data_IF_733488214737
#
_entry.id   IF_733488214737
#
_cell.length_a   1.000
_cell.length_b   1.000
_cell.length_c   1.000
_cell.angle_alpha   90.00
_cell.angle_beta   90.00
_cell.angle_gamma   90.00
#
_symmetry.space_group_name_H-M   'P 1'
#
loop_
_entity.id
_entity.type
_entity.pdbx_description
1 polymer ?
#
# COMPACT_ATOMS: atom_id res chain seq x y z
N UNK A 1 10.49 3.25 7.22
CA UNK A 1 9.88 4.72 8.12
C UNK A 1 10.08 4.43 9.73
N UNK A 2 9.50 5.33 10.22
CA UNK A 2 9.48 5.10 11.79
C UNK A 2 8.06 5.11 12.58
N UNK A 3 8.06 5.16 13.42
CA UNK A 3 6.61 5.11 14.37
C UNK A 3 6.74 5.76 15.50
N UNK A 4 6.08 6.45 16.74
CA UNK A 4 6.20 6.64 17.69
C UNK A 4 5.34 5.39 18.26
N UNK A 5 5.75 4.71 19.40
CA UNK A 5 5.24 3.92 20.16
C UNK A 5 4.83 3.91 21.22
N UNK A 6 4.10 4.06 22.09
CA UNK A 6 3.23 4.26 23.15
C UNK A 6 3.80 2.99 23.91
N UNK A 7 4.35 3.85 25.30
CA UNK A 7 4.68 2.78 26.05
C UNK A 7 3.79 2.65 27.75
N UNK A 8 3.15 3.30 27.80
CA UNK A 8 1.88 3.91 29.07
C UNK A 8 0.70 3.25 28.05
N UNK A 9 0.46 1.95 29.05
CA UNK A 9 -0.55 0.89 29.24
C UNK A 9 -2.12 1.31 29.40
N UNK A 10 -1.80 2.24 30.34
CA UNK A 10 -3.44 2.75 30.51
C UNK A 10 -4.23 3.73 29.28
N UNK A 11 -2.62 4.55 28.12
CA UNK A 11 -2.97 5.14 27.30
C UNK A 11 -3.45 4.66 26.49
N UNK A 12 -2.48 2.84 26.19
CA UNK A 12 -2.75 2.01 24.89
C UNK A 12 -4.35 1.40 25.48
N UNK A 13 -4.77 0.78 26.31
CA UNK A 13 -5.84 0.38 26.27
C UNK A 13 -7.46 1.29 26.25
N UNK A 14 -6.85 2.99 26.51
CA UNK A 14 -8.19 3.68 25.90
C UNK A 14 -8.50 3.94 24.16
N UNK A 15 -7.63 2.88 23.48
CA UNK A 15 -7.62 3.26 22.12
C UNK A 15 -8.07 1.98 21.40
N UNK A 16 -8.92 1.80 20.75
CA UNK A 16 -9.54 0.22 19.90
C UNK A 16 -9.66 0.27 18.58
N UNK A 17 -9.33 1.48 17.78
CA UNK A 17 -9.85 1.70 16.67
C UNK A 17 -8.21 2.40 16.06
N UNK A 18 -8.59 2.48 14.69
CA UNK A 18 -7.74 3.15 13.94
C UNK A 18 -8.33 4.47 13.59
N UNK A 19 -7.32 5.62 13.95
CA UNK A 19 -7.61 7.14 13.42
C UNK A 19 -6.93 8.27 12.45
N UNK A 20 -7.43 8.27 11.32
CA UNK A 20 -7.10 8.82 10.24
C UNK A 20 -7.32 10.27 10.56
N UNK A 21 -6.05 11.16 10.55
CA UNK A 21 -6.32 12.52 10.18
C UNK A 21 -6.66 12.84 8.89
N UNK A 22 -6.58 14.36 8.66
CA UNK A 22 -6.48 14.72 7.51
C UNK A 22 -5.36 15.07 7.00
N UNK A 23 -5.37 14.85 5.74
CA UNK A 23 -4.16 15.32 5.02
C UNK A 23 -3.36 16.65 4.58
N UNK A 24 -2.00 17.25 5.26
CA UNK A 24 -1.41 18.51 5.47
C UNK A 24 -1.95 18.57 3.76
N UNK A 25 -1.94 19.74 3.76
CA UNK A 25 -2.26 20.50 2.44
C UNK A 25 -0.87 20.01 1.47
N UNK A 26 -0.64 19.41 0.54
CA UNK A 26 0.84 19.37 0.09
C UNK A 26 1.36 17.81 0.18
N UNK A 27 0.85 17.07 1.07
CA UNK A 27 1.18 15.92 1.62
C UNK A 27 0.90 14.71 0.52
N UNK A 28 1.72 14.17 0.14
CA UNK A 28 1.18 13.13 -0.37
C UNK A 28 0.45 11.80 -0.32
N UNK A 29 -0.97 11.50 -0.62
CA UNK A 29 -2.19 10.78 -0.23
C UNK A 29 -1.90 9.73 0.34
N UNK A 30 -0.84 8.92 0.45
CA UNK A 30 -0.23 7.84 1.16
C UNK A 30 0.86 8.10 2.81
N UNK A 31 0.93 9.46 3.03
CA UNK A 31 2.32 9.86 3.97
C UNK A 31 1.35 10.24 5.17
N UNK A 32 -0.05 9.89 5.12
CA UNK A 32 -0.83 11.12 5.98
C UNK A 32 -0.65 10.41 7.53
N UNK A 33 -0.39 11.10 8.96
CA UNK A 33 -0.32 10.40 9.82
C UNK A 33 -1.33 9.87 10.32
N UNK A 34 -1.37 8.66 11.20
CA UNK A 34 -2.49 8.26 11.71
C UNK A 34 -2.13 7.59 12.80
N UNK A 35 -3.34 7.26 14.11
CA UNK A 35 -2.94 6.75 15.52
C UNK A 35 -3.66 5.74 15.22
N UNK A 36 -2.68 4.46 15.36
CA UNK A 36 -3.11 3.11 14.80
C UNK A 36 -3.07 2.00 16.12
N UNK A 37 -3.89 1.23 16.94
CA UNK A 37 -4.05 0.59 17.30
C UNK A 37 -4.01 -0.74 16.96
N UNK A 38 -2.80 -1.77 17.23
CA UNK A 38 -2.54 -2.79 16.79
C UNK A 38 -2.41 -3.84 17.78
N UNK A 39 -2.56 -5.14 17.43
CA UNK A 39 -2.38 -6.48 18.38
C UNK A 39 -0.55 -7.04 17.69
N UNK A 40 0.49 -6.56 18.71
CA UNK A 40 1.77 -7.05 18.48
C UNK A 40 2.07 -8.40 19.32
N UNK A 41 2.55 -9.21 18.78
CA UNK A 41 3.33 -10.30 19.41
C UNK A 41 1.88 -10.40 20.87
N UNK A 42 0.56 -10.88 20.43
CA UNK A 42 -0.28 -10.94 21.32
C UNK A 42 -0.61 -9.86 22.55
N UNK A 43 -0.14 -8.43 22.22
CA UNK A 43 -0.10 -7.26 23.46
C UNK A 43 -0.66 -6.34 22.12
N UNK A 44 -2.13 -5.48 22.55
CA UNK A 44 -2.09 -4.00 22.03
C UNK A 44 -1.24 -2.77 22.34
N UNK A 45 -1.06 -2.06 21.13
CA UNK A 45 0.11 -1.57 20.93
C UNK A 45 -0.85 -0.16 20.22
N UNK A 46 -0.25 0.97 20.48
CA UNK A 46 -0.43 2.17 20.36
C UNK A 46 0.47 3.06 19.54
N UNK A 47 0.63 3.18 18.00
CA UNK A 47 1.44 4.12 17.20
C UNK A 47 0.93 5.07 16.75
N UNK A 48 1.71 5.90 16.39
CA UNK A 48 1.84 7.33 15.55
C UNK A 48 3.09 7.44 14.59
N UNK A 49 2.48 8.23 13.35
CA UNK A 49 2.49 8.17 11.91
C UNK A 49 1.93 7.65 10.71
N UNK A 50 3.05 7.11 10.08
CA UNK A 50 4.65 6.94 9.79
C UNK A 50 5.26 8.50 9.74
N UNK A 51 6.33 8.08 10.30
CA UNK A 51 7.62 9.46 9.79
C UNK A 51 8.74 8.69 8.48
N UNK A 52 8.88 9.59 7.84
CA UNK A 52 10.16 9.26 6.94
C UNK A 52 11.48 8.61 7.53
N UNK A 53 11.94 7.70 7.39
CA UNK A 53 13.39 7.41 7.63
C UNK A 53 14.04 7.18 6.34
N UNK A 54 15.38 7.44 7.04
CA UNK A 54 16.32 7.19 5.75
C UNK A 54 17.65 5.95 5.70
N UNK A 55 17.63 4.33 4.78
CA UNK A 55 18.67 4.21 4.71
C UNK A 55 19.16 3.20 3.41
N UNK A 56 19.55 2.93 3.47
CA UNK A 56 20.88 2.77 1.69
C UNK A 56 20.67 1.17 1.70
N UNK A 57 20.09 0.59 2.72
CA UNK A 57 19.70 -1.07 3.08
C UNK A 57 18.49 -1.56 2.38
N UNK A 58 18.57 -2.35 1.56
CA UNK A 58 17.42 -2.98 0.81
C UNK A 58 16.34 -3.81 1.88
N UNK A 59 17.42 -4.85 2.57
CA UNK A 59 16.73 -5.71 3.34
C UNK A 59 16.64 -5.47 4.72
N UNK A 60 15.88 -6.14 5.86
CA UNK A 60 16.70 -5.75 7.59
C UNK A 60 17.32 -6.12 7.54
N UNK A 61 18.34 -7.28 7.09
CA UNK A 61 19.32 -7.43 7.38
C UNK A 61 20.66 -7.57 6.30
N UNK A 62 20.25 -6.14 5.45
CA UNK A 62 20.91 -5.84 4.25
C UNK A 62 22.59 -5.00 4.26
N UNK A 63 23.08 -4.80 3.53
CA UNK A 63 24.28 -3.81 3.11
C UNK A 63 23.93 -2.37 3.10
N UNK A 64 24.98 -1.98 3.59
CA UNK A 64 24.81 -0.25 3.58
C UNK A 64 25.51 0.25 1.92
N UNK A 65 25.59 -1.20 0.93
CA UNK A 65 26.10 -0.64 -0.22
C UNK A 65 25.35 -1.10 -0.86
N UNK A 66 24.00 -1.70 -0.85
CA UNK A 66 23.04 -1.91 -1.05
C UNK A 66 22.50 -0.65 -2.21
N UNK A 67 21.88 0.12 -1.81
CA UNK A 67 21.40 1.29 -2.82
C UNK A 67 22.91 1.44 -3.99
N UNK A 68 24.21 1.75 -3.74
CA UNK A 68 25.24 2.22 -4.48
C UNK A 68 25.74 0.88 -5.67
N UNK A 69 25.48 -0.32 -5.20
CA UNK A 69 25.78 -1.25 -5.71
C UNK A 69 24.58 -1.51 -6.67
N UNK A 70 23.13 -0.78 -6.41
CA UNK A 70 22.12 -1.36 -7.30
C UNK A 70 22.13 -0.10 -8.64
N UNK A 71 23.21 0.73 -8.44
CA UNK A 71 22.94 1.43 -9.74
C UNK A 71 23.96 1.11 -10.65
N UNK A 72 23.16 0.68 -12.18
CA UNK A 72 23.98 0.58 -13.25
C UNK A 72 23.38 1.29 -14.48
N UNK A 73 24.64 1.45 -15.19
CA UNK A 73 24.43 1.97 -16.60
C UNK A 73 22.86 1.90 -17.14
N UNK A 74 22.37 0.84 -17.04
CA UNK A 74 20.88 0.46 -17.66
C UNK A 74 19.57 1.31 -16.97
N UNK A 75 20.17 1.37 -15.39
CA UNK A 75 18.66 1.82 -14.65
C UNK A 75 19.14 3.48 -14.00
N UNK A 76 20.42 4.37 -14.36
CA UNK A 76 20.69 5.38 -13.69
C UNK A 76 19.97 6.24 -14.55
N UNK A 77 19.74 6.44 -15.77
CA UNK A 77 18.65 7.31 -16.33
C UNK A 77 16.86 7.11 -15.83
N UNK A 78 16.41 5.84 -15.65
CA UNK A 78 15.08 5.64 -14.55
C UNK A 78 15.40 6.16 -14.11
N UNK A 79 16.72 6.17 -13.10
CA UNK A 79 16.59 6.45 -11.70
C UNK A 79 16.49 8.37 -11.38
N UNK A 80 17.30 8.55 -12.56
CA UNK A 80 17.46 10.33 -11.94
C UNK A 80 15.83 10.93 -12.75
N UNK A 81 15.26 10.44 -13.98
CA UNK A 81 14.09 10.62 -14.08
C UNK A 81 12.89 10.58 -12.99
N UNK A 82 13.12 9.67 -12.35
CA UNK A 82 12.34 9.10 -11.52
C UNK A 82 12.38 10.48 -10.42
N UNK A 83 13.39 10.47 -9.87
CA UNK A 83 13.80 11.79 -8.89
C UNK A 83 12.63 12.81 -9.25
N UNK A 84 13.51 13.34 -10.21
CA UNK A 84 13.14 14.78 -10.74
C UNK A 84 11.67 14.57 -11.59
N UNK A 85 11.18 13.86 -11.32
CA UNK A 85 9.41 13.76 -11.79
C UNK A 85 8.55 13.76 -10.13
N UNK A 86 9.30 13.60 -9.11
CA UNK A 86 9.06 13.64 -8.20
C UNK A 86 9.41 14.33 -7.09
N UNK A 87 10.22 15.60 -7.59
CA UNK A 87 10.65 17.18 -6.24
C UNK A 87 9.39 16.80 -5.30
N UNK A 88 8.86 16.90 -5.24
CA UNK A 88 7.82 17.58 -4.15
C UNK A 88 7.16 16.25 -3.10
N UNK A 89 7.23 14.97 -3.70
CA UNK A 89 8.01 13.88 -2.59
C UNK A 89 9.16 13.70 -2.09
N UNK A 90 10.11 14.05 -2.99
CA UNK A 90 11.42 14.14 -2.72
C UNK A 90 11.80 15.02 -1.30
N UNK A 91 11.49 16.14 -1.52
CA UNK A 91 11.36 17.33 -0.71
C UNK A 91 10.50 17.05 0.32
N UNK A 92 9.68 16.14 0.51
CA UNK A 92 8.80 16.09 1.81
C UNK A 92 9.29 15.18 2.40
N UNK A 93 9.69 14.12 1.38
CA UNK A 93 10.70 12.79 2.51
C UNK A 93 12.15 13.30 3.13
N UNK A 94 12.61 14.21 2.74
CA UNK A 94 13.91 15.08 2.90
C UNK A 94 13.02 16.20 4.30
N UNK A 95 12.35 16.62 4.43
CA UNK A 95 11.34 17.73 5.56
C UNK A 95 11.50 16.71 6.64
N UNK A 96 10.94 15.33 6.23
CA UNK A 96 10.22 14.27 7.14
C UNK A 96 11.42 13.39 7.98
N UNK A 97 12.33 13.28 7.23
CA UNK A 97 13.32 12.99 7.77
C UNK A 97 14.29 13.91 8.77
N UNK A 98 14.18 14.95 8.53
CA UNK A 98 14.78 16.25 9.41
C UNK A 98 14.02 16.36 10.72
N UNK A 99 12.57 16.00 10.82
CA UNK A 99 11.92 15.96 12.08
C UNK A 99 12.79 15.85 13.17
N UNK A 100 12.85 17.06 14.50
CA UNK A 100 13.19 16.77 15.13
C UNK A 100 11.84 15.44 16.35
N UNK A 101 12.73 14.66 17.47
CA UNK A 101 11.40 14.12 18.19
C UNK A 101 10.36 15.03 18.68
N UNK A 102 10.97 16.74 18.96
CA UNK A 102 10.16 17.46 19.61
C UNK A 102 8.41 17.65 18.05
N UNK A 103 9.29 18.17 17.13
CA UNK A 103 8.82 18.43 16.25
C UNK A 103 7.45 17.00 15.81
N UNK A 104 8.06 15.61 15.61
CA UNK A 104 7.52 14.44 15.39
C UNK A 104 6.21 14.39 16.56
N UNK A 105 6.35 14.58 17.85
CA UNK A 105 5.56 14.44 19.09
C UNK A 105 4.37 15.76 19.21
N UNK A 106 5.10 17.08 18.17
CA UNK A 106 3.83 18.08 17.99
C UNK A 106 2.75 17.59 17.16
N UNK A 107 3.46 17.10 16.00
CA UNK A 107 2.08 16.15 15.53
C UNK A 107 1.18 15.13 16.15
N UNK A 108 1.93 14.29 16.75
CA UNK A 108 0.83 13.27 17.42
C UNK A 108 -0.14 14.35 19.06
N UNK A 109 0.24 15.79 19.19
CA UNK A 109 -0.66 16.21 20.02
C UNK A 109 -1.43 16.85 19.25
N UNK A 110 -1.66 16.69 17.81
CA UNK A 110 -2.93 17.21 16.99
C UNK A 110 -3.82 16.42 17.14
N UNK A 111 -3.23 14.91 17.26
CA UNK A 111 -4.52 14.08 17.11
C UNK A 111 -4.92 13.21 18.67
N UNK A 112 -3.72 13.25 19.60
CA UNK A 112 -3.97 13.00 21.27
C UNK A 112 -3.40 14.31 22.15
N UNK A 113 -4.26 15.58 22.35
CA UNK A 113 -3.60 16.41 23.01
C UNK A 113 -3.30 16.30 24.08
N UNK A 114 -4.06 15.35 25.27
CA UNK A 114 -3.22 14.81 26.17
C UNK A 114 -1.91 14.07 26.60
N UNK A 115 -1.52 13.46 25.59
CA UNK A 115 -0.25 12.86 25.57
C UNK A 115 0.75 13.81 25.74
N UNK A 116 1.42 12.91 26.63
CA UNK A 116 3.03 13.42 27.10
C UNK A 116 4.41 12.89 26.41
N UNK A 117 4.88 13.27 26.06
CA UNK A 117 6.25 13.47 25.21
C UNK A 117 6.98 11.48 25.98
N UNK A 118 6.83 11.67 27.51
CA UNK A 118 7.53 10.59 27.89
C UNK A 118 7.14 9.66 27.52
N UNK A 119 5.69 9.03 27.67
CA UNK A 119 5.06 8.29 27.25
C UNK A 119 5.37 6.98 25.60
N UNK A 120 5.78 7.80 24.63
CA UNK A 120 6.25 7.71 23.39
C UNK A 120 8.12 7.99 23.28
N UNK A 121 7.95 6.27 22.48
CA UNK A 121 9.17 5.89 22.14
C UNK A 121 9.54 5.72 20.60
N UNK A 122 10.49 6.34 19.94
CA UNK A 122 10.76 6.32 18.02
C UNK A 122 11.38 4.56 17.82
N UNK A 123 10.33 3.99 17.16
CA UNK A 123 10.56 2.79 16.73
C UNK A 123 10.71 2.74 15.37
N UNK A 124 12.30 1.54 14.84
CA UNK A 124 11.83 1.50 13.49
C UNK A 124 11.09 0.36 12.40
N UNK A 125 10.57 1.01 11.43
CA UNK A 125 9.56 0.04 11.09
C UNK A 125 10.33 -0.65 10.26
N UNK A 126 9.77 -2.01 9.46
CA UNK A 126 10.24 -2.24 8.00
C UNK A 126 10.67 -1.51 6.79
N UNK A 127 11.70 -1.90 6.24
CA UNK A 127 12.11 -1.57 4.89
C UNK A 127 11.04 -1.64 3.31
N UNK A 128 10.81 -0.72 2.89
CA UNK A 128 10.34 -1.01 1.73
C UNK A 128 10.67 0.11 0.53
N UNK A 129 11.24 -0.96 -0.42
CA UNK A 129 12.00 -0.22 -1.48
C UNK A 129 10.77 -0.30 -2.68
N UNK A 130 10.85 1.49 -3.43
CA UNK A 130 10.08 1.67 -4.35
C UNK A 130 10.41 1.09 -5.56
N UNK A 131 9.52 0.65 -6.64
CA UNK A 131 10.03 0.40 -7.91
C UNK A 131 9.72 1.75 -8.84
N UNK A 132 11.21 1.48 -9.69
CA UNK A 132 11.04 2.22 -10.95
C UNK A 132 10.71 1.70 -12.16
N UNK A 133 10.00 2.15 -12.85
CA UNK A 133 9.73 1.84 -14.27
C UNK A 133 10.41 2.47 -15.14
N UNK A 134 10.96 1.99 -16.08
CA UNK A 134 11.45 2.43 -17.34
C UNK A 134 10.24 3.08 -18.27
N UNK A 135 10.13 4.04 -18.76
CA UNK A 135 9.28 4.62 -19.27
C UNK A 135 9.85 5.13 -20.73
N UNK A 136 8.78 5.03 -21.87
CA UNK A 136 9.31 5.48 -23.20
C UNK A 136 9.60 7.06 -23.25
N UNK A 137 8.30 7.45 -22.74
CA UNK A 137 8.43 9.07 -22.71
C UNK A 137 8.99 9.52 -21.90
N UNK A 138 8.70 9.51 -20.61
CA UNK A 138 9.02 9.94 -19.21
C UNK A 138 10.35 9.67 -18.72
N UNK A 139 11.18 8.16 -19.46
CA UNK A 139 12.53 7.76 -19.22
C UNK A 139 12.51 7.06 -17.61
N UNK A 140 11.96 7.28 -17.04
CA UNK A 140 11.27 6.55 -15.63
C UNK A 140 10.48 7.12 -14.82
N UNK A 141 9.64 6.37 -14.09
CA UNK A 141 8.73 6.96 -13.29
C UNK A 141 8.57 5.66 -12.48
N UNK A 142 7.60 6.39 -11.12
CA UNK A 142 7.91 5.76 -9.93
C UNK A 142 6.45 5.09 -10.27
N UNK A 143 6.79 3.77 -9.60
CA UNK A 143 5.08 2.50 -9.71
C UNK A 143 4.26 2.77 -8.37
N UNK A 144 3.52 3.74 -8.24
CA UNK A 144 2.62 3.41 -7.18
C UNK A 144 1.44 2.66 -7.07
N UNK A 145 1.64 1.38 -6.81
CA UNK A 145 0.72 0.61 -6.68
C UNK A 145 0.88 -1.21 -6.47
N UNK A 146 0.27 -1.96 -7.02
CA UNK A 146 0.75 -3.48 -7.13
C UNK A 146 1.42 -3.44 -8.72
N UNK A 147 2.58 -4.06 -9.00
CA UNK A 147 2.89 -4.49 -10.46
C UNK A 147 2.96 -5.83 -10.04
N UNK A 148 2.39 -6.52 -11.16
CA UNK A 148 2.42 -7.96 -11.50
C UNK A 148 3.86 -7.85 -13.04
N UNK A 149 4.96 -8.61 -12.21
CA UNK A 149 5.70 -9.55 -12.77
C UNK A 149 6.20 -10.74 -12.95
N UNK A 150 5.82 -11.22 -14.22
CA UNK A 150 6.46 -12.60 -14.29
C UNK A 150 7.58 -12.38 -15.32
N UNK A 151 8.24 -14.51 -14.97
CA UNK A 151 9.12 -14.72 -16.15
C UNK A 151 8.27 -14.72 -17.46
N UNK A 152 8.89 -14.62 -18.89
CA UNK A 152 8.75 -14.92 -19.54
C UNK A 152 7.82 -16.13 -20.17
N UNK A 153 8.28 -17.16 -19.41
CA UNK A 153 7.60 -18.53 -19.96
C UNK A 153 6.49 -19.05 -18.84
N UNK A 154 6.36 -17.69 -17.98
CA UNK A 154 5.20 -17.77 -16.64
C UNK A 154 5.84 -19.14 -14.98
N UNK A 155 6.98 -19.18 -15.46
CA UNK A 155 7.46 -20.30 -14.25
C UNK A 155 7.47 -19.68 -13.13
N UNK A 156 7.38 -18.42 -12.98
CA UNK A 156 7.41 -17.41 -11.60
C UNK A 156 6.93 -16.62 -12.18
N UNK A 157 5.32 -15.69 -11.08
CA UNK A 157 4.92 -14.58 -10.67
C UNK A 157 5.65 -14.00 -9.55
N UNK A 158 5.22 -12.69 -8.86
CA UNK A 158 5.71 -12.06 -8.35
C UNK A 158 4.76 -10.92 -8.16
N UNK A 159 3.88 -10.10 -7.36
CA UNK A 159 3.33 -9.01 -6.82
C UNK A 159 4.02 -8.22 -6.27
N UNK A 160 4.66 -7.11 -6.67
CA UNK A 160 5.62 -6.45 -5.83
C UNK A 160 4.57 -4.82 -5.66
N UNK A 161 5.49 -4.22 -4.98
CA UNK A 161 4.76 -2.42 -4.57
C UNK A 161 3.86 -3.07 -3.57
N UNK A 162 2.18 -1.93 -3.44
CA UNK A 162 1.63 -2.43 -2.59
C UNK A 162 0.18 -3.33 -2.51
N UNK A 163 0.11 -4.14 -1.17
CA UNK A 163 -0.83 -5.41 -1.60
C UNK A 163 -1.85 -4.83 -1.95
N UNK A 164 -2.49 -5.34 -3.02
CA UNK A 164 -3.77 -5.25 -3.38
C UNK A 164 -5.06 -5.67 -2.89
N UNK A 165 -5.92 -4.23 -2.59
CA UNK A 165 -6.60 -4.05 -1.65
C UNK A 165 -8.26 -5.19 -2.28
N UNK A 166 -8.69 -5.60 -1.39
CA UNK A 166 -10.04 -6.43 -1.75
C UNK A 166 -11.02 -5.65 -3.24
N UNK A 167 -10.38 -4.45 -3.32
CA UNK A 167 -11.11 -3.76 -4.60
C UNK A 167 -10.65 -4.35 -5.92
N UNK A 168 -9.06 -5.01 -5.78
CA UNK A 168 -8.16 -5.03 -7.13
C UNK A 168 -7.15 -6.11 -6.94
N UNK A 169 -7.75 -6.84 -5.96
CA UNK A 169 -7.02 -8.08 -5.66
C UNK A 169 -7.65 -9.25 -6.78
N UNK A 170 -8.65 -9.15 -7.31
CA UNK A 170 -9.43 -10.19 -7.91
C UNK A 170 -9.19 -9.92 -9.57
N UNK A 171 -9.04 -8.51 -9.67
CA UNK A 171 -9.09 -8.07 -11.29
C UNK A 171 -7.27 -8.83 -11.28
N UNK A 172 -6.43 -8.47 -10.44
CA UNK A 172 -4.72 -8.82 -10.22
C UNK A 172 -4.57 -9.79 -10.75
N UNK A 173 -5.37 -10.76 -10.27
CA UNK A 173 -5.07 -12.46 -10.21
C UNK A 173 -6.16 -12.71 -11.40
N UNK A 174 -6.84 -12.13 -11.83
CA UNK A 174 -7.11 -12.72 -13.30
C UNK A 174 -6.29 -12.71 -14.59
N UNK A 175 -5.17 -11.34 -14.34
CA UNK A 175 -4.35 -10.52 -15.48
C UNK A 175 -3.52 -11.42 -15.21
N UNK A 176 -2.72 -12.09 -14.11
CA UNK A 176 -1.86 -12.83 -13.81
C UNK A 176 -2.35 -14.94 -14.44
N UNK A 177 -3.40 -14.92 -13.97
CA UNK A 177 -3.70 -16.29 -14.88
C UNK A 177 -3.91 -16.32 -16.60
N UNK A 178 -4.08 -14.87 -16.60
CA UNK A 178 -3.93 -15.01 -18.15
C UNK A 178 -2.65 -14.73 -18.81
N UNK A 179 -1.16 -14.08 -18.37
CA UNK A 179 -0.29 -13.84 -18.24
C UNK A 179 0.55 -15.27 -18.57
N UNK A 180 0.46 -15.80 -17.41
CA UNK A 180 1.09 -17.31 -16.67
C UNK A 180 0.67 -18.25 -17.45
N UNK A 181 -0.81 -18.80 -17.21
CA UNK A 181 -1.86 -19.67 -17.69
C UNK A 181 -2.44 -19.76 -18.66
N UNK A 182 -1.88 -19.05 -20.01
CA UNK A 182 -2.90 -18.46 -20.81
C UNK A 182 -4.01 -19.42 -21.37
N UNK A 183 -3.00 -20.55 -21.77
CA UNK A 183 -3.60 -22.21 -22.17
C UNK A 183 -4.58 -22.38 -21.20
N UNK A 184 -4.24 -22.90 -19.93
CA UNK A 184 -5.38 -23.76 -19.02
C UNK A 184 -6.43 -22.31 -18.27
N UNK A 185 -5.99 -21.63 -18.74
CA UNK A 185 -7.48 -20.52 -19.02
C UNK A 185 -8.38 -20.25 -19.95
N UNK A 186 -7.56 -20.98 -21.29
CA UNK A 186 -8.45 -20.83 -22.43
C UNK A 186 -9.27 -22.46 -22.38
N UNK A 187 -9.42 -22.91 -21.37
CA UNK A 187 -10.18 -24.65 -21.14
C UNK A 187 -11.35 -24.68 -20.77
N UNK A 188 -12.43 -24.97 -20.86
CA UNK A 188 -13.94 -25.35 -20.70
C UNK A 188 -13.54 -25.59 -19.20
N UNK A 189 -13.02 -26.36 -18.95
CA UNK A 189 -12.54 -26.55 -17.23
C UNK A 189 -12.54 -25.01 -16.33
N UNK A 190 -11.79 -24.80 -16.73
CA UNK A 190 -11.70 -23.34 -15.89
C UNK A 190 -11.93 -21.97 -16.36
N UNK A 191 -12.85 -21.88 -17.41
CA UNK A 191 -13.69 -20.89 -18.05
C UNK A 191 -15.01 -21.30 -16.86
N UNK A 192 -15.38 -22.34 -17.06
CA UNK A 192 -16.52 -23.07 -16.67
C UNK A 192 -15.91 -22.67 -14.53
N UNK A 193 -15.04 -23.23 -14.48
CA UNK A 193 -15.11 -22.57 -12.88
C UNK A 193 -14.79 -21.05 -12.45
N UNK A 194 -13.96 -20.42 -13.11
CA UNK A 194 -13.84 -18.92 -12.83
C UNK A 194 -15.30 -18.04 -13.44
N UNK A 195 -16.33 -18.84 -14.59
CA UNK A 195 -17.76 -18.10 -13.87
C UNK A 195 -18.96 -18.50 -13.11
N UNK A 196 -18.20 -19.67 -12.58
CA UNK A 196 -19.13 -19.96 -11.54
C UNK A 196 -18.94 -19.11 -10.70
N UNK A 197 -17.46 -18.49 -9.87
CA UNK A 197 -16.94 -17.61 -8.98
C UNK A 197 -17.66 -16.20 -8.88
N UNK A 198 -17.28 -15.95 -10.80
CA UNK A 198 -18.06 -14.61 -11.20
C UNK A 198 -18.43 -14.62 -12.72
N UNK A 199 -19.62 -14.52 -12.45
CA UNK A 199 -20.69 -14.95 -13.50
C UNK A 199 -20.11 -13.72 -14.40
N UNK A 200 -20.07 -12.95 -14.36
CA UNK A 200 -20.20 -11.70 -15.14
C UNK A 200 -18.33 -12.23 -16.15
N UNK A 201 -17.90 -12.64 -15.80
CA UNK A 201 -16.38 -12.56 -16.21
C UNK A 201 -16.32 -12.78 -17.46
N UNK A 202 -15.68 -11.51 -18.82
CA UNK A 202 -15.76 -11.24 -19.45
C UNK A 202 -16.79 -10.19 -20.29
N UNK A 203 -17.98 -9.90 -19.13
CA UNK A 203 -18.83 -8.96 -19.67
C UNK A 203 -17.94 -7.75 -19.25
N UNK A 204 -18.54 -6.49 -19.41
CA UNK A 204 -18.93 -4.97 -19.12
C UNK A 204 -19.47 -4.78 -18.58
N UNK A 205 -19.47 -4.11 -16.90
CA UNK A 205 -20.69 -4.45 -16.34
C UNK A 205 -21.20 -2.67 -16.55
N UNK A 206 -20.24 -1.92 -16.69
CA UNK A 206 -20.05 -0.56 -17.10
C UNK A 206 -21.30 -0.20 -18.81
N UNK A 207 -21.48 -0.76 -19.37
CA UNK A 207 -21.82 -0.90 -20.72
C UNK A 207 -23.45 -1.92 -20.46
N UNK A 208 -23.78 -2.28 -19.23
CA UNK A 208 -24.77 -3.36 -19.25
C UNK A 208 -25.73 -3.26 -17.86
N UNK A 209 -26.75 -1.82 -18.21
CA UNK A 209 -27.07 -1.48 -16.94
C UNK A 209 -27.98 -2.83 -16.14
N UNK A 210 -28.74 -3.69 -16.85
CA UNK A 210 -29.38 -4.87 -16.51
C UNK A 210 -28.49 -6.15 -15.60
N UNK A 211 -27.64 -6.38 -16.33
CA UNK A 211 -26.52 -7.35 -15.73
C UNK A 211 -26.05 -6.09 -14.85
N UNK A 212 -25.71 -5.39 -14.37
CA UNK A 212 -24.79 -4.47 -13.26
C UNK A 212 -26.24 -4.46 -12.27
N UNK A 213 -27.61 -4.62 -12.17
CA UNK A 213 -28.21 -4.36 -11.67
C UNK A 213 -29.00 -5.62 -10.77
N UNK A 214 -28.71 -6.96 -12.17
CA UNK A 214 -29.14 -8.29 -11.10
C UNK A 214 -27.69 -8.69 -10.61
N UNK A 215 -26.68 -8.28 -10.77
CA UNK A 215 -25.05 -9.01 -10.00
C UNK A 215 -25.19 -7.88 -8.42
N UNK A 216 -25.63 -6.63 -9.00
CA UNK A 216 -25.93 -5.45 -7.08
C UNK A 216 -26.59 -6.49 -6.46
N UNK A 217 -28.07 -7.23 -7.14
CA UNK A 217 -29.04 -7.77 -6.52
C UNK A 217 -28.69 -8.91 -6.10
N UNK A 218 -27.93 -9.68 -6.58
CA UNK A 218 -27.38 -11.14 -6.28
C UNK A 218 -26.29 -10.64 -4.88
N UNK A 219 -25.49 -10.27 -5.08
CA UNK A 219 -24.06 -9.66 -4.03
C UNK A 219 -24.42 -9.24 -2.97
N UNK A 220 -25.98 -8.54 -2.86
CA UNK A 220 -26.49 -7.66 -1.87
C UNK A 220 -27.58 -8.91 -0.90
N UNK A 221 -28.01 -9.58 -1.80
CA UNK A 221 -28.67 -10.60 -1.08
C UNK A 221 -27.62 -11.71 -0.39
N UNK A 222 -26.45 -12.09 -0.78
CA UNK A 222 -25.56 -12.92 -0.51
C UNK A 222 -24.83 -12.30 0.68
N UNK A 223 -24.58 -11.35 0.43
CA UNK A 223 -24.05 -10.34 1.39
C UNK A 223 -24.74 -9.99 2.90
N UNK A 224 -26.37 -10.20 2.67
CA UNK A 224 -27.09 -9.57 3.22
C UNK A 224 -27.22 -8.18 3.60
N UNK A 225 -26.86 -7.73 2.45
CA UNK A 225 -26.85 -5.72 2.47
C UNK A 225 -28.18 -5.30 2.35
N UNK A 226 -29.23 -6.09 1.65
CA UNK A 226 -30.59 -5.48 1.39
C UNK A 226 -31.29 -4.80 2.62
N UNK A 227 -30.93 -5.06 4.19
CA UNK A 227 -31.52 -4.50 4.77
C UNK A 227 -31.59 -2.95 5.21
N UNK A 228 -30.05 -2.65 4.67
CA UNK A 228 -29.35 -1.25 4.73
C UNK A 228 -29.86 0.16 4.12
N UNK A 229 -30.79 -0.48 3.18
CA UNK A 229 -31.24 1.20 2.31
C UNK A 229 -32.52 1.58 2.79
N UNK A 230 -33.23 1.48 4.21
CA UNK A 230 -34.34 1.33 4.65
C UNK A 230 -34.01 2.67 5.75
N UNK A 231 -32.94 2.63 5.92
CA UNK A 231 -33.02 3.79 7.29
C UNK A 231 -32.21 4.95 6.84
#
# INVERSE_FOLDING_TARGET
GQWLKCTNEEVIAQHHAKVYGKAAVGAPPMSVPHLDTRIINGRQALLFGPYAGFSTKFLKHGSFLDLPLSIKFNNIRPMIAAGLHNLDLTKYLIEQVRQSPEDRFAALKEYLPSAKIEDWALETAGQRVQVIKKDEKEGGILEFGTEVVSAADGSIAALLGASPGASTAVSIMLDLLDRCFKTKLQTAEWQTKIRAMIPTYGEKLAENDELCKETRNRTSAVLKLTSFIES
#
